data_IF_484211765868
#
_entry.id   IF_484211765868
#
_cell.length_a   1.000
_cell.length_b   1.000
_cell.length_c   1.000
_cell.angle_alpha   90.00
_cell.angle_beta   90.00
_cell.angle_gamma   90.00
#
_symmetry.space_group_name_H-M   'P 1'
#
loop_
_entity.id
_entity.type
_entity.pdbx_description
1 polymer ?
#
# COMPACT_ATOMS: atom_id res chain seq x y z
N UNK A 1 18.74 10.43 15.15
CA UNK A 1 17.90 9.76 13.97
C UNK A 1 18.46 9.94 12.50
N UNK A 2 18.55 8.71 12.11
CA UNK A 2 19.13 8.60 10.75
C UNK A 2 18.24 8.55 9.84
N UNK A 3 18.44 9.89 8.56
CA UNK A 3 17.97 9.94 7.60
C UNK A 3 18.07 8.62 7.06
N UNK A 4 17.13 7.68 6.84
CA UNK A 4 17.38 6.74 6.19
C UNK A 4 16.54 6.47 4.54
N UNK A 5 15.87 7.32 4.24
CA UNK A 5 14.92 7.29 3.06
C UNK A 5 15.03 8.13 1.83
N UNK A 6 16.20 8.90 2.31
CA UNK A 6 15.88 9.46 0.60
C UNK A 6 17.19 9.01 -0.32
N UNK A 7 16.14 8.55 -1.31
CA UNK A 7 16.54 8.29 -2.55
C UNK A 7 17.02 6.87 -3.06
N UNK A 8 15.50 5.97 -2.33
CA UNK A 8 15.54 4.89 -2.86
C UNK A 8 14.88 4.55 -4.09
N UNK A 9 15.37 5.08 -5.36
CA UNK A 9 14.88 4.52 -6.68
C UNK A 9 16.27 3.96 -7.25
N UNK A 10 16.21 2.49 -7.22
CA UNK A 10 17.25 1.87 -7.41
C UNK A 10 16.94 2.40 -9.18
N UNK A 11 18.68 2.89 -9.21
CA UNK A 11 18.99 2.83 -11.01
C UNK A 11 19.06 1.23 -11.57
N UNK A 12 18.51 0.95 -11.76
CA UNK A 12 17.83 -0.43 -12.28
C UNK A 12 17.02 -0.51 -13.81
N UNK A 13 17.20 -1.12 -15.01
CA UNK A 13 17.11 -0.69 -16.42
C UNK A 13 15.74 -1.39 -15.86
N UNK A 14 15.30 -2.09 -14.84
CA UNK A 14 13.45 -2.54 -14.93
C UNK A 14 12.65 -1.86 -14.72
N UNK A 15 11.30 -1.26 -14.76
CA UNK A 15 10.52 -0.85 -14.58
C UNK A 15 10.28 -1.02 -12.93
N UNK A 16 9.99 -0.03 -12.11
CA UNK A 16 9.71 -0.26 -10.46
C UNK A 16 7.89 -0.18 -10.55
N UNK A 17 7.93 -0.82 -9.40
CA UNK A 17 6.43 -0.85 -9.82
C UNK A 17 5.76 -0.14 -9.31
N UNK A 18 6.08 0.81 -8.61
CA UNK A 18 5.31 2.28 -7.71
C UNK A 18 6.27 3.23 -7.86
N UNK A 19 5.79 4.76 -8.81
CA UNK A 19 6.58 5.99 -8.46
C UNK A 19 5.55 6.73 -8.06
N UNK A 20 6.10 7.97 -7.01
CA UNK A 20 5.08 8.94 -5.93
C UNK A 20 5.03 10.53 -6.99
N UNK A 21 4.52 10.82 -7.70
CA UNK A 21 4.64 12.21 -8.18
C UNK A 21 4.95 13.42 -7.35
N UNK A 22 6.39 14.02 -7.47
CA UNK A 22 6.95 15.21 -7.11
C UNK A 22 6.85 16.46 -7.73
N UNK A 23 6.40 17.25 -7.53
CA UNK A 23 6.43 18.58 -8.50
C UNK A 23 7.37 18.86 -9.07
N UNK A 24 8.36 18.96 -8.08
CA UNK A 24 9.91 19.34 -9.21
C UNK A 24 10.58 18.14 -9.75
N UNK A 25 10.47 17.05 -9.88
CA UNK A 25 11.28 15.75 -10.01
C UNK A 25 11.28 15.82 -11.35
N UNK A 26 12.00 15.18 -12.27
CA UNK A 26 12.08 15.05 -13.63
C UNK A 26 11.85 12.82 -13.50
N UNK A 27 10.97 13.03 -14.42
CA UNK A 27 10.42 11.13 -14.30
C UNK A 27 10.99 10.89 -15.52
N UNK A 28 12.31 11.83 -16.43
CA UNK A 28 12.19 10.77 -17.55
C UNK A 28 13.02 9.41 -17.41
N UNK A 29 12.88 8.63 -18.27
CA UNK A 29 13.31 7.51 -17.72
C UNK A 29 13.24 6.74 -16.80
N UNK A 30 12.18 6.86 -16.47
CA UNK A 30 11.44 5.60 -14.89
C UNK A 30 9.97 5.27 -15.86
N UNK A 31 10.03 3.82 -15.55
CA UNK A 31 9.31 3.24 -16.00
C UNK A 31 8.43 2.38 -14.95
N UNK A 32 7.40 3.17 -14.68
CA UNK A 32 6.10 2.11 -13.43
C UNK A 32 5.27 1.97 -13.91
N UNK A 33 4.35 0.88 -13.03
CA UNK A 33 3.28 0.33 -13.37
C UNK A 33 2.26 1.23 -12.92
N UNK A 34 2.27 1.50 -11.42
CA UNK A 34 1.26 2.74 -10.63
C UNK A 34 1.71 3.82 -10.66
N UNK A 35 1.08 5.12 -10.77
CA UNK A 35 1.84 6.15 -10.50
C UNK A 35 0.62 7.26 -9.37
N UNK A 36 1.78 7.06 -8.28
CA UNK A 36 0.74 7.70 -7.20
C UNK A 36 1.12 9.49 -6.86
N UNK A 37 -0.01 10.20 -6.56
CA UNK A 37 0.12 11.32 -6.40
C UNK A 37 -0.94 11.61 -4.47
N UNK A 38 -0.22 12.31 -3.76
CA UNK A 38 -0.83 13.04 -2.85
C UNK A 38 -2.30 14.00 -2.99
N UNK A 39 -3.76 13.14 -3.00
CA UNK A 39 -4.49 14.40 -2.80
C UNK A 39 -4.47 15.69 -1.96
N UNK A 40 -4.74 16.55 -2.23
CA UNK A 40 -4.54 18.07 -1.86
C UNK A 40 -5.13 19.23 -2.91
N UNK A 41 -5.82 20.39 -2.14
CA UNK A 41 -6.53 21.40 -2.77
C UNK A 41 -5.81 21.66 -3.78
N UNK A 42 -4.38 21.86 -3.98
CA UNK A 42 -3.89 22.39 -4.97
C UNK A 42 -2.94 21.60 -6.15
N UNK A 43 -3.39 20.73 -6.34
CA UNK A 43 -3.31 19.72 -7.73
C UNK A 43 -3.56 20.34 -8.89
N UNK A 44 -2.81 19.48 -9.96
CA UNK A 44 -2.50 20.22 -11.09
C UNK A 44 -3.71 18.89 -12.32
N UNK A 45 -4.37 18.83 -12.42
CA UNK A 45 -5.15 17.56 -13.12
C UNK A 45 -4.00 17.12 -14.58
N UNK A 46 -4.20 18.23 -15.45
CA UNK A 46 -3.01 17.81 -16.41
C UNK A 46 -1.63 17.00 -16.26
N UNK A 47 -0.75 17.50 -15.26
CA UNK A 47 0.17 17.20 -15.28
C UNK A 47 0.89 16.22 -14.37
N UNK A 48 -0.71 15.44 -13.53
CA UNK A 48 -1.02 13.94 -12.99
C UNK A 48 -1.53 13.01 -14.20
N UNK A 49 -2.00 14.07 -15.67
CA UNK A 49 -2.17 13.15 -16.36
C UNK A 49 -0.79 12.80 -17.52
N UNK A 50 -0.28 13.82 -17.29
CA UNK A 50 1.23 13.80 -18.44
C UNK A 50 2.22 13.17 -17.49
N UNK A 51 2.39 13.39 -16.41
CA UNK A 51 2.79 12.17 -15.25
C UNK A 51 2.81 10.66 -15.78
N UNK A 52 1.49 10.41 -15.41
CA UNK A 52 1.09 9.07 -15.54
C UNK A 52 1.20 8.76 -16.66
N UNK A 53 1.16 9.43 -18.03
CA UNK A 53 1.66 8.92 -19.65
C UNK A 53 3.32 9.05 -19.86
N UNK A 54 3.85 9.75 -18.80
CA UNK A 54 5.80 10.04 -18.71
C UNK A 54 5.98 8.45 -18.43
N UNK A 55 5.46 8.37 -17.55
CA UNK A 55 6.30 7.08 -16.96
C UNK A 55 5.52 5.76 -17.32
N UNK A 56 4.66 6.27 -18.16
CA UNK A 56 3.99 4.39 -18.57
C UNK A 56 3.14 3.52 -17.56
N UNK A 57 2.43 4.58 -16.68
CA UNK A 57 2.04 3.57 -15.52
C UNK A 57 0.65 3.21 -16.38
N UNK A 58 -0.10 1.84 -15.53
CA UNK A 58 -1.17 1.58 -16.09
C UNK A 58 -2.64 2.22 -14.97
N UNK A 59 -2.15 2.25 -13.94
CA UNK A 59 -2.90 3.01 -12.91
C UNK A 59 -2.53 4.15 -12.33
N UNK A 60 -3.42 5.51 -12.39
CA UNK A 60 -2.81 6.67 -11.58
C UNK A 60 -3.94 6.36 -10.38
N UNK A 61 -2.96 6.71 -8.99
CA UNK A 61 -3.26 6.38 -7.62
C UNK A 61 -3.47 7.12 -7.05
N UNK A 62 -4.77 8.17 -6.72
CA UNK A 62 -4.56 9.04 -5.52
C UNK A 62 -4.47 8.93 -4.18
N UNK A 63 -3.77 9.54 -3.51
CA UNK A 63 -3.49 9.32 -1.77
C UNK A 63 -4.01 9.86 -1.35
N UNK A 64 -4.85 9.63 -0.61
CA UNK A 64 -6.07 10.46 0.63
C UNK A 64 -5.55 10.52 2.05
N UNK A 65 -4.71 11.17 2.43
CA UNK A 65 -4.30 11.13 4.20
C UNK A 65 -5.41 12.23 4.75
N UNK A 66 -6.30 12.83 4.41
CA UNK A 66 -7.11 13.87 5.24
C UNK A 66 -8.65 13.89 4.16
N UNK A 67 -9.85 12.98 4.79
CA UNK A 67 -10.85 13.15 4.22
C UNK A 67 -11.62 14.55 3.44
N UNK A 68 -11.14 15.49 4.06
CA UNK A 68 -11.27 17.05 4.24
C UNK A 68 -10.71 17.61 2.70
N UNK A 69 -9.42 17.21 2.18
CA UNK A 69 -8.58 16.96 1.01
C UNK A 69 -9.30 16.62 -0.22
N UNK A 70 -10.45 15.41 -0.21
CA UNK A 70 -10.76 14.65 -1.37
C UNK A 70 -11.88 15.96 -1.85
N UNK A 71 -11.63 16.57 -2.97
CA UNK A 71 -12.77 17.07 -4.21
C UNK A 71 -12.93 16.55 -4.90
N UNK A 72 -14.64 16.45 -5.88
CA UNK A 72 -14.50 15.88 -6.78
C UNK A 72 -13.60 15.80 -8.36
N UNK A 73 -12.99 16.57 -8.28
CA UNK A 73 -11.54 16.90 -9.15
C UNK A 73 -10.70 15.44 -9.04
N UNK A 74 -10.43 15.68 -8.05
CA UNK A 74 -9.08 15.03 -7.05
C UNK A 74 -9.55 13.28 -7.80
N UNK A 75 -10.81 12.84 -7.21
CA UNK A 75 -11.27 11.63 -7.99
C UNK A 75 -11.69 11.51 -8.93
N UNK A 76 -11.88 12.60 -9.77
CA UNK A 76 -12.35 12.14 -11.54
C UNK A 76 -11.04 12.17 -11.76
N UNK A 77 -9.68 12.66 -11.76
CA UNK A 77 -8.76 12.29 -12.18
C UNK A 77 -8.00 10.99 -12.14
N UNK A 78 -7.97 10.40 -10.28
CA UNK A 78 -7.41 9.48 -9.94
C UNK A 78 -8.36 8.03 -11.12
N UNK A 79 -7.45 6.88 -11.10
CA UNK A 79 -8.44 5.54 -11.48
C UNK A 79 -8.54 5.24 -9.96
N UNK A 80 -7.92 4.84 -9.39
CA UNK A 80 -8.26 4.64 -7.86
C UNK A 80 -7.78 5.65 -6.58
N UNK A 81 -8.12 5.41 -5.49
CA UNK A 81 -7.77 5.79 -4.03
C UNK A 81 -7.74 4.90 -3.42
N UNK A 82 -6.39 5.39 -2.93
CA UNK A 82 -5.91 4.78 -2.03
C UNK A 82 -5.95 5.47 -0.35
N UNK A 83 -6.15 5.03 0.74
CA UNK A 83 -6.07 5.92 2.17
C UNK A 83 -4.75 5.85 2.69
N UNK A 84 -4.20 6.53 3.11
CA UNK A 84 -3.55 5.79 4.60
C UNK A 84 -2.85 7.29 5.21
N UNK A 85 -2.15 6.62 6.05
CA UNK A 85 -2.15 7.85 7.26
C UNK A 85 -0.98 8.56 6.66
N UNK A 86 -1.04 10.00 7.55
CA UNK A 86 -0.19 11.24 6.39
C UNK A 86 1.81 11.07 6.82
N UNK A 87 1.84 10.08 7.78
CA UNK A 87 2.99 9.41 7.70
C UNK A 87 4.03 8.40 7.01
N UNK A 88 2.79 7.82 6.44
CA UNK A 88 2.77 6.77 5.96
C UNK A 88 3.20 6.88 4.34
N UNK A 89 3.17 7.88 3.83
CA UNK A 89 2.79 7.75 2.44
C UNK A 89 3.69 7.64 1.74
N UNK A 90 5.51 7.91 2.60
CA UNK A 90 6.28 7.22 1.38
C UNK A 90 6.90 6.23 1.91
N UNK A 91 6.14 5.68 3.12
CA UNK A 91 6.47 3.70 3.34
C UNK A 91 5.39 3.10 2.51
N UNK A 92 4.11 4.14 2.11
CA UNK A 92 3.37 3.20 1.48
C UNK A 92 3.55 2.34 -0.40
N UNK A 93 4.21 3.60 -1.00
CA UNK A 93 4.97 3.40 -2.26
C UNK A 93 6.63 2.51 -2.24
N UNK A 94 7.23 3.19 -1.32
CA UNK A 94 8.34 2.38 -0.91
C UNK A 94 7.99 0.56 -0.47
N UNK A 95 7.01 0.20 0.05
CA UNK A 95 6.57 -0.88 0.41
C UNK A 95 6.22 -1.94 -0.87
N UNK A 96 4.94 -0.97 -1.58
CA UNK A 96 4.68 -1.55 -3.01
C UNK A 96 6.22 -2.18 -3.56
N UNK A 97 7.12 -1.27 -3.97
CA UNK A 97 8.17 -2.04 -4.69
C UNK A 97 8.96 -2.96 -3.88
N UNK A 98 8.80 -2.62 -2.24
CA UNK A 98 9.42 -3.88 -1.72
C UNK A 98 8.96 -5.43 -1.85
N UNK A 99 7.55 -5.47 -1.53
CA UNK A 99 7.20 -6.80 -1.46
C UNK A 99 6.65 -7.55 -3.26
N UNK A 100 6.86 -6.37 -4.22
CA UNK A 100 6.92 -6.96 -5.49
C UNK A 100 8.17 -7.36 -5.94
N UNK A 101 9.38 -7.36 -5.16
CA UNK A 101 10.73 -7.34 -5.58
C UNK A 101 10.67 -8.88 -5.41
N UNK A 102 11.70 -9.53 -6.20
CA UNK A 102 12.18 -10.66 -6.63
C UNK A 102 13.16 -11.19 -5.16
N UNK A 103 13.37 -10.09 -4.14
CA UNK A 103 14.28 -10.47 -3.02
C UNK A 103 13.56 -11.20 -1.67
N UNK A 104 11.77 -11.33 -2.14
CA UNK A 104 11.15 -11.88 -0.91
C UNK A 104 10.83 -13.67 -1.10
N UNK A 105 10.88 -13.96 0.46
CA UNK A 105 11.12 -15.29 0.41
C UNK A 105 8.96 -15.91 -0.30
N UNK A 106 8.30 -15.39 -0.13
CA UNK A 106 6.84 -15.54 -0.63
C UNK A 106 7.00 -14.17 -1.34
N UNK A 107 6.51 -14.33 -2.33
CA UNK A 107 6.96 -12.56 -3.79
C UNK A 107 5.10 -12.41 -3.35
N UNK A 108 5.09 -11.13 -3.50
CA UNK A 108 3.63 -10.75 -4.37
C UNK A 108 4.00 -10.14 -5.91
N UNK A 109 2.82 -10.65 -6.56
CA UNK A 109 3.40 -9.76 -8.22
C UNK A 109 2.21 -8.58 -7.95
N UNK A 110 2.98 -7.68 -8.72
CA UNK A 110 2.22 -6.74 -9.70
C UNK A 110 0.92 -6.64 -10.10
N UNK A 111 1.06 -8.27 -10.41
CA UNK A 111 -0.99 -8.25 -10.94
C UNK A 111 -1.58 -8.94 -9.87
N UNK A 112 -1.26 -9.21 -8.42
CA UNK A 112 -1.84 -9.42 -7.44
C UNK A 112 -2.41 -7.85 -6.68
N UNK A 113 -1.93 -6.75 -7.05
CA UNK A 113 -2.50 -5.67 -6.90
C UNK A 113 -3.53 -5.33 -8.02
N UNK A 114 -2.89 -5.54 -9.24
CA UNK A 114 -4.10 -4.85 -10.35
C UNK A 114 -5.29 -5.85 -10.58
N UNK A 115 -5.71 -7.18 -9.89
CA UNK A 115 -6.45 -8.04 -9.65
C UNK A 115 -7.51 -7.44 -8.66
N UNK A 116 -6.48 -7.22 -7.33
CA UNK A 116 -7.65 -5.99 -6.60
C UNK A 116 -8.28 -5.21 -6.71
N UNK A 117 -7.23 -3.68 -7.84
CA UNK A 117 -7.50 -2.60 -8.38
C UNK A 117 -9.13 -3.25 -9.45
N UNK A 118 -8.64 -3.94 -10.10
CA UNK A 118 -9.83 -4.36 -11.23
C UNK A 118 -11.27 -4.62 -10.66
N UNK A 119 -11.56 -5.01 -9.20
CA UNK A 119 -12.62 -5.77 -8.72
C UNK A 119 -12.87 -4.65 -7.56
N UNK A 120 -12.04 -3.23 -7.46
CA UNK A 120 -12.34 -2.42 -6.05
C UNK A 120 -12.02 -0.89 -7.21
N UNK A 121 -12.44 0.26 -6.02
CA UNK A 121 -12.54 1.51 -6.42
C UNK A 121 -11.20 2.24 -5.39
N UNK A 122 -11.74 1.64 -4.53
CA UNK A 122 -10.54 2.06 -2.74
C UNK A 122 -10.02 0.79 -2.36
N UNK A 123 -8.76 1.56 -1.76
CA UNK A 123 -8.12 0.99 -1.23
C UNK A 123 -7.54 1.50 0.08
N UNK A 124 -6.98 0.90 1.46
CA UNK A 124 -6.43 1.32 2.71
C UNK A 124 -5.11 0.71 2.82
N UNK A 125 -4.02 1.56 2.80
CA UNK A 125 -2.91 1.06 3.54
C UNK A 125 -2.72 0.78 4.98
N UNK A 126 -2.13 0.30 5.31
CA UNK A 126 -1.79 0.05 6.73
C UNK A 126 -0.30 -0.25 7.49
N UNK A 127 0.42 0.11 8.02
CA UNK A 127 1.60 -0.21 8.45
C UNK A 127 1.37 -0.56 10.15
N UNK A 128 2.06 -2.04 10.51
CA UNK A 128 2.06 -1.59 11.88
C UNK A 128 3.71 -2.80 12.27
N UNK A 129 3.77 -1.94 13.33
CA UNK A 129 5.41 -2.57 13.82
C UNK A 129 4.98 -3.16 15.22
N UNK A 130 5.65 -4.43 15.16
CA UNK A 130 5.56 -5.41 16.21
C UNK A 130 6.76 -6.03 16.65
N UNK A 131 7.20 -6.94 17.38
CA UNK A 131 8.00 -7.94 17.82
C UNK A 131 7.62 -9.25 17.76
N UNK A 132 8.44 -10.56 17.21
CA UNK A 132 8.19 -11.80 17.45
C UNK A 132 7.27 -12.16 18.45
N UNK A 133 7.62 -11.73 19.87
CA UNK A 133 7.12 -11.85 21.08
C UNK A 133 5.69 -11.37 21.47
N UNK A 134 5.49 -10.49 20.71
CA UNK A 134 3.99 -9.53 20.78
C UNK A 134 2.86 -10.02 20.16
N UNK A 135 3.12 -11.02 19.35
CA UNK A 135 1.93 -11.49 18.16
C UNK A 135 0.77 -12.21 19.40
N UNK A 136 0.77 -11.65 20.64
CA UNK A 136 -0.08 -12.32 21.30
C UNK A 136 -1.52 -11.57 21.74
N UNK A 137 -0.89 -10.02 21.28
CA UNK A 137 -1.59 -9.26 20.93
C UNK A 137 -1.70 -8.06 19.87
N UNK A 138 -2.74 -8.36 19.00
CA UNK A 138 -2.51 -8.13 17.60
C UNK A 138 -3.94 -6.83 17.72
N UNK A 139 -4.47 -6.85 18.85
CA UNK A 139 -5.42 -5.75 18.96
C UNK A 139 -5.06 -4.01 18.41
N UNK A 140 -4.23 -3.67 18.45
CA UNK A 140 -3.17 -2.61 18.26
C UNK A 140 -3.76 -2.69 16.70
N UNK A 141 -3.46 -3.89 15.73
CA UNK A 141 -3.62 -3.94 14.57
C UNK A 141 -4.56 -4.16 13.94
N UNK A 142 -5.58 -4.64 14.50
CA UNK A 142 -7.09 -4.48 14.08
C UNK A 142 -7.63 -3.54 14.59
N UNK A 143 -7.48 -2.58 15.28
CA UNK A 143 -7.58 -1.22 15.36
C UNK A 143 -7.78 -0.27 14.50
N UNK A 144 -6.28 -0.54 13.93
CA UNK A 144 -5.69 0.47 12.33
C UNK A 144 -7.21 -0.12 11.56
N UNK A 145 -8.10 -1.04 11.32
CA UNK A 145 -8.86 -1.45 10.71
C UNK A 145 -10.03 -0.59 10.64
N UNK A 146 -10.43 0.05 11.99
CA UNK A 146 -11.82 0.21 12.72
C UNK A 146 -11.96 1.28 12.52
N UNK A 147 -10.43 2.47 12.50
CA UNK A 147 -10.35 3.99 12.15
C UNK A 147 -11.10 4.65 10.81
N UNK A 148 -11.69 3.67 9.83
CA UNK A 148 -12.19 4.23 8.78
C UNK A 148 -13.71 4.34 9.35
N UNK A 149 -14.16 4.32 10.16
CA UNK A 149 -15.51 4.07 11.31
C UNK A 149 -16.77 4.08 10.48
N UNK A 150 -16.74 5.47 9.62
CA UNK A 150 -18.08 6.05 9.47
C UNK A 150 -17.95 5.30 7.69
N UNK A 151 -17.05 4.15 7.47
CA UNK A 151 -17.06 3.26 6.24
C UNK A 151 -16.73 2.43 6.71
N UNK A 152 -17.24 1.41 7.21
CA UNK A 152 -17.04 -0.10 7.68
C UNK A 152 -17.40 -1.34 6.61
N UNK A 153 -16.77 -0.67 5.49
CA UNK A 153 -17.08 -1.69 4.39
C UNK A 153 -15.93 -3.45 4.84
N UNK A 154 -17.00 -4.35 4.55
CA UNK A 154 -16.24 -5.43 4.80
C UNK A 154 -15.26 -5.33 3.50
N UNK A 155 -13.80 -5.89 3.64
CA UNK A 155 -12.89 -5.97 2.55
C UNK A 155 -12.69 -7.03 0.93
N UNK A 156 -13.00 -6.52 0.32
CA UNK A 156 -12.98 -7.78 -0.48
C UNK A 156 -11.79 -8.32 -0.89
N UNK A 157 -10.42 -7.63 -0.75
CA UNK A 157 -9.28 -7.98 -1.16
C UNK A 157 -8.26 -7.91 -0.28
N UNK A 158 -7.50 -8.38 0.46
CA UNK A 158 -6.40 -7.61 1.50
C UNK A 158 -4.63 -8.34 0.62
N UNK A 159 -3.79 -7.33 0.44
CA UNK A 159 -2.27 -8.10 0.23
C UNK A 159 -1.67 -7.43 1.39
N UNK A 160 -1.25 -8.46 2.10
CA UNK A 160 -0.46 -8.85 3.44
C UNK A 160 1.18 -8.76 3.28
N UNK A 161 2.23 -8.37 4.06
CA UNK A 161 3.26 -8.57 3.54
C UNK A 161 3.55 -8.66 4.83
N UNK A 162 4.59 -9.29 5.11
CA UNK A 162 5.15 -9.65 6.71
C UNK A 162 6.80 -9.42 6.44
N UNK A 163 7.28 -8.45 6.89
CA UNK A 163 8.89 -8.07 7.16
C UNK A 163 9.38 -8.93 8.30
N UNK A 164 9.78 -9.89 8.41
CA UNK A 164 10.63 -10.49 10.00
C UNK A 164 11.87 -11.16 10.04
N UNK A 165 12.60 -11.13 10.86
CA UNK A 165 13.31 -11.82 11.50
C UNK A 165 13.59 -13.23 10.98
N UNK A 166 14.65 -14.14 10.87
CA UNK A 166 14.95 -15.28 10.16
C UNK A 166 14.32 -16.17 11.15
N UNK A 167 13.99 -16.24 11.69
CA UNK A 167 13.24 -17.08 13.68
C UNK A 167 12.09 -16.74 13.64
N UNK A 168 11.24 -16.36 12.36
CA UNK A 168 9.80 -16.00 12.53
C UNK A 168 8.80 -17.31 12.54
N UNK A 169 8.58 -17.15 13.42
CA UNK A 169 7.45 -18.09 13.69
C UNK A 169 5.53 -18.12 12.94
N UNK A 170 5.93 -19.17 12.20
CA UNK A 170 4.71 -19.27 11.02
C UNK A 170 3.64 -19.26 11.50
N UNK A 171 3.13 -19.86 12.87
CA UNK A 171 2.01 -20.02 13.64
C UNK A 171 1.75 -18.38 13.34
N UNK A 172 2.76 -17.90 13.79
CA UNK A 172 2.16 -15.75 13.99
C UNK A 172 1.36 -15.83 13.15
N UNK A 173 1.37 -16.36 11.56
CA UNK A 173 1.22 -15.60 10.39
C UNK A 173 -1.19 -15.97 10.49
N UNK A 174 -1.13 -16.96 11.08
CA UNK A 174 -2.49 -17.59 11.64
C UNK A 174 -3.12 -16.60 12.91
N UNK A 175 -2.35 -16.11 13.59
CA UNK A 175 -3.04 -14.78 14.26
C UNK A 175 -3.22 -13.68 13.68
N UNK A 176 -2.66 -13.76 12.76
CA UNK A 176 -2.62 -12.10 11.81
C UNK A 176 -4.07 -12.28 11.14
N UNK A 177 -3.89 -13.48 10.60
CA UNK A 177 -5.13 -14.06 9.57
C UNK A 177 -6.46 -13.96 10.26
N UNK A 178 -6.25 -14.30 12.17
CA UNK A 178 -7.65 -14.45 12.95
C UNK A 178 -7.79 -13.25 13.17
N UNK A 179 -7.15 -12.22 13.23
CA UNK A 179 -6.83 -10.68 14.00
C UNK A 179 -7.96 -10.20 12.95
N UNK A 180 -7.89 -10.52 11.22
CA UNK A 180 -8.39 -9.67 10.07
C UNK A 180 -9.83 -9.91 9.73
N UNK A 181 -10.54 -11.43 10.50
CA UNK A 181 -11.53 -12.49 9.89
C UNK A 181 -13.03 -11.52 10.62
N UNK A 182 -12.89 -10.53 11.42
CA UNK A 182 -14.05 -9.46 11.35
C UNK A 182 -14.17 -8.58 10.45
N UNK A 183 -13.19 -8.09 9.58
CA UNK A 183 -12.99 -7.37 8.67
C UNK A 183 -13.38 -7.75 7.11
N UNK A 184 -13.36 -8.84 6.67
CA UNK A 184 -13.48 -10.21 5.80
C UNK A 184 -14.77 -10.52 5.24
N UNK A 185 -14.93 -11.12 3.74
CA UNK A 185 -16.26 -12.07 3.65
C UNK A 185 -15.43 -13.02 3.67
N UNK A 186 -15.91 -14.31 3.51
CA UNK A 186 -15.73 -15.69 2.67
C UNK A 186 -15.56 -15.74 1.24
N UNK A 187 -16.03 -14.53 0.47
CA UNK A 187 -15.52 -14.38 -0.83
C UNK A 187 -14.24 -13.63 -0.77
N UNK A 188 -13.76 -13.15 0.66
CA UNK A 188 -12.68 -12.10 -0.06
C UNK A 188 -10.96 -13.11 -0.19
N UNK A 189 -10.51 -12.28 -1.16
CA UNK A 189 -9.17 -12.90 -1.62
C UNK A 189 -8.23 -11.98 -0.94
N UNK A 190 -7.18 -13.34 -0.10
CA UNK A 190 -5.92 -13.20 0.17
C UNK A 190 -4.78 -12.76 0.06
N UNK A 191 -3.94 -11.79 -0.35
CA UNK A 191 -2.46 -12.29 -0.52
C UNK A 191 -1.91 -12.46 0.22
N UNK A 192 -0.69 -13.48 0.43
CA UNK A 192 0.81 -12.93 1.88
C UNK A 192 1.97 -13.57 1.00
N UNK A 193 2.83 -12.25 1.29
CA UNK A 193 4.17 -11.96 0.96
C UNK A 193 5.02 -12.49 2.48
N UNK A 194 6.31 -12.65 2.50
CA UNK A 194 7.01 -12.56 3.56
C UNK A 194 8.71 -12.36 2.83
N UNK A 195 9.03 -11.67 3.65
CA UNK A 195 10.36 -11.25 3.74
C UNK A 195 11.62 -11.62 5.08
N UNK A 196 12.49 -12.04 5.17
CA UNK A 196 13.47 -12.07 6.38
C UNK A 196 14.22 -10.91 6.36
N UNK A 197 13.86 -10.06 6.29
CA UNK A 197 14.52 -8.47 6.32
C UNK A 197 15.07 -7.71 7.35
N UNK A 198 14.15 -7.63 8.69
CA UNK A 198 14.11 -7.28 9.57
C UNK A 198 14.82 -7.71 10.71
N UNK A 199 15.91 -6.99 10.99
CA UNK A 199 16.66 -7.03 11.88
C UNK A 199 16.17 -7.22 13.76
N UNK A 200 16.81 -7.73 14.20
CA UNK A 200 16.87 -8.37 15.69
C UNK A 200 15.22 -8.97 15.66
N UNK A 201 14.34 -8.86 17.04
CA UNK A 201 13.21 -9.37 16.98
C UNK A 201 12.18 -8.52 16.44
N UNK A 202 12.15 -7.90 15.51
CA UNK A 202 11.39 -6.89 14.70
C UNK A 202 10.30 -7.82 13.62
N UNK A 203 9.53 -7.23 13.68
CA UNK A 203 8.59 -7.56 12.60
C UNK A 203 7.71 -6.29 12.54
N UNK A 204 7.35 -6.21 10.88
CA UNK A 204 6.22 -4.96 10.23
C UNK A 204 5.58 -5.72 9.59
N UNK A 205 4.39 -5.24 9.54
CA UNK A 205 3.48 -5.99 9.12
C UNK A 205 3.10 -4.89 7.99
N UNK A 206 2.77 -5.18 6.74
CA UNK A 206 1.88 -3.78 5.97
C UNK A 206 0.69 -5.05 5.46
N UNK A 207 -0.35 -3.79 5.22
CA UNK A 207 -1.25 -4.41 4.88
C UNK A 207 -1.71 -3.09 3.62
N UNK A 208 -2.73 -3.97 2.40
CA UNK A 208 -3.20 -3.30 1.52
C UNK A 208 -4.56 -3.71 1.67
N UNK A 209 -5.92 -2.94 2.25
CA UNK A 209 -7.19 -3.85 2.22
C UNK A 209 -7.95 -3.05 1.22
N UNK A 210 -8.35 -3.14 0.16
CA UNK A 210 -9.23 -3.12 -0.87
C UNK A 210 -11.00 -3.25 -1.09
N UNK A 211 -11.77 -2.20 -1.33
CA UNK A 211 -13.05 -2.04 -1.43
C UNK A 211 -13.78 -1.46 -2.27
N UNK A 212 -14.93 -1.87 -2.85
CA UNK A 212 -15.72 -1.12 -3.40
C UNK A 212 -16.04 0.02 -2.40
N UNK A 213 -16.22 1.15 -3.35
CA UNK A 213 -16.80 2.63 -2.36
C UNK A 213 -18.18 2.66 -3.39
N UNK A 214 -19.16 2.32 -3.20
CA UNK A 214 -20.83 2.50 -4.29
C UNK A 214 -20.88 4.18 -4.26
N UNK A 215 -20.31 5.24 -3.36
CA UNK A 215 -20.50 6.36 -3.32
C UNK A 215 -20.25 7.55 -4.89
N UNK A 216 -19.01 6.61 -5.59
CA UNK A 216 -18.32 7.43 -6.61
C UNK A 216 -19.04 7.30 -8.12
#
# INVERSE_FOLDING_TARGET
MDNLMTNYYPKTDLPVTAILYQQDNNFNDVEAHFAFFTVNAHFDSEKLLDFKQQVGAELLVGIVTNKDDMSDDSVKVADKIMWCEPDDVDILVATINHVTSNENFISIDKNDFLICFENTNTARFISYRTTNDNFNDLSRYANKFQVVADLSPKYEALIMHISAADNFDFGNQEKISKAMETFITEQSSIFYGISFTAKDNRCDIATFAFWSDDTR
#
